data_IF_130180219619
#
_entry.id   IF_130180219619
#
_cell.length_a   1.000
_cell.length_b   1.000
_cell.length_c   1.000
_cell.angle_alpha   90.00
_cell.angle_beta   90.00
_cell.angle_gamma   90.00
#
_symmetry.space_group_name_H-M   'P 1'
#
loop_
_entity.id
_entity.type
_entity.pdbx_description
1 polymer ?
#
# COMPACT_ATOMS: atom_id res chain seq x y z
N UNK A 1 -8.68 6.46 14.72
CA UNK A 1 -9.13 7.92 14.45
C UNK A 1 -8.16 8.77 14.10
N UNK A 2 -8.86 9.54 12.58
CA UNK A 2 -8.04 10.85 11.81
C UNK A 2 -8.59 11.86 12.90
N UNK A 3 -6.96 12.85 12.54
CA UNK A 3 -6.82 14.52 13.28
C UNK A 3 -7.59 14.70 12.46
N UNK A 4 -7.76 16.15 12.89
CA UNK A 4 -8.56 17.49 12.35
C UNK A 4 -7.87 17.51 10.62
N UNK A 5 -6.55 17.35 10.59
CA UNK A 5 -5.44 17.40 9.56
C UNK A 5 -5.78 16.21 8.76
N UNK A 6 -6.04 15.42 8.62
CA UNK A 6 -6.57 14.33 8.49
C UNK A 6 -7.99 14.18 7.34
N UNK A 7 -8.63 14.58 8.19
CA UNK A 7 -10.58 14.81 7.96
C UNK A 7 -10.05 16.00 7.01
N UNK A 8 -9.09 16.62 6.93
CA UNK A 8 -9.44 17.89 5.04
C UNK A 8 -9.32 16.96 3.89
N UNK A 9 -8.34 16.14 4.45
CA UNK A 9 -7.86 15.36 2.59
C UNK A 9 -8.80 14.20 2.48
N UNK A 10 -9.70 13.79 3.62
CA UNK A 10 -9.95 12.78 3.57
C UNK A 10 -11.59 12.44 3.05
N UNK A 11 -12.00 12.03 2.14
CA UNK A 11 -13.09 12.75 1.55
C UNK A 11 -14.45 11.65 2.53
N UNK A 12 -15.76 12.66 3.08
CA UNK A 12 -16.81 12.40 3.43
C UNK A 12 -18.28 11.60 2.51
N UNK A 13 -18.49 10.52 3.07
CA UNK A 13 -19.45 9.97 2.49
C UNK A 13 -20.79 10.56 2.47
N UNK A 14 -21.84 11.04 1.95
CA UNK A 14 -23.14 11.83 1.73
C UNK A 14 -23.89 10.77 3.91
N UNK A 15 -23.45 9.85 4.20
CA UNK A 15 -23.66 8.93 5.19
C UNK A 15 -23.18 9.52 6.45
N UNK A 16 -22.22 10.25 6.05
CA UNK A 16 -21.49 10.83 7.26
C UNK A 16 -20.05 9.77 7.97
N UNK A 17 -19.77 9.01 7.22
CA UNK A 17 -18.83 8.99 7.11
C UNK A 17 -17.28 8.82 6.29
N UNK A 18 -16.17 8.72 7.04
CA UNK A 18 -14.66 9.02 6.14
C UNK A 18 -14.64 7.48 5.33
N UNK A 19 -14.51 7.88 3.79
CA UNK A 19 -14.23 6.67 2.56
C UNK A 19 -12.50 7.53 2.05
N UNK A 20 -12.05 6.34 1.50
CA UNK A 20 -10.64 6.51 1.13
C UNK A 20 -10.05 7.23 2.01
N UNK A 21 -9.66 6.28 3.32
CA UNK A 21 -8.64 6.69 4.45
C UNK A 21 -7.30 6.56 4.31
N UNK A 22 -7.04 6.34 3.29
CA UNK A 22 -5.54 6.35 2.65
C UNK A 22 -4.64 7.58 2.19
N UNK A 23 -5.85 8.21 2.37
CA UNK A 23 -5.46 9.66 2.09
C UNK A 23 -5.23 10.66 2.69
N UNK A 24 -5.89 10.24 4.46
CA UNK A 24 -5.85 10.60 5.40
C UNK A 24 -4.16 10.11 6.30
N UNK A 25 -4.02 9.08 5.87
CA UNK A 25 -2.95 8.18 6.29
C UNK A 25 -1.62 8.55 5.23
N UNK A 26 -1.60 9.23 4.03
CA UNK A 26 -0.94 9.64 3.26
C UNK A 26 -0.35 11.01 4.29
N UNK A 27 -1.44 11.71 4.32
CA UNK A 27 -1.29 13.25 5.12
C UNK A 27 -0.32 12.80 6.53
N UNK A 28 -0.49 11.73 7.63
CA UNK A 28 0.22 11.44 8.21
C UNK A 28 1.68 11.13 8.36
N UNK A 29 1.34 10.02 7.25
CA UNK A 29 2.88 9.56 6.97
C UNK A 29 4.11 10.73 6.43
N UNK A 30 3.38 12.03 5.69
CA UNK A 30 4.29 12.55 5.07
C UNK A 30 4.20 14.03 6.52
N UNK A 31 3.29 14.15 7.26
CA UNK A 31 3.86 14.96 8.33
C UNK A 31 4.53 14.59 9.45
N UNK A 32 4.20 12.95 9.96
CA UNK A 32 4.80 12.38 11.34
C UNK A 32 6.09 11.90 11.03
N UNK A 33 6.03 11.63 9.39
CA UNK A 33 7.63 10.22 9.20
C UNK A 33 8.34 11.34 8.58
N UNK A 34 8.16 12.28 7.85
CA UNK A 34 9.20 12.97 6.45
C UNK A 34 8.95 14.54 7.08
N UNK A 35 8.76 15.12 8.21
CA UNK A 35 8.11 16.27 8.86
C UNK A 35 8.10 17.43 7.68
N UNK A 36 6.92 16.70 6.61
CA UNK A 36 6.52 18.00 6.18
C UNK A 36 5.40 18.43 6.08
N UNK A 37 4.66 19.35 5.82
CA UNK A 37 3.91 20.30 6.12
C UNK A 37 3.84 21.63 5.11
N UNK A 38 3.89 21.11 3.81
CA UNK A 38 3.69 21.88 2.47
C UNK A 38 2.84 21.36 1.61
N UNK A 39 3.17 22.28 0.51
CA UNK A 39 1.85 21.68 -0.36
C UNK A 39 2.02 20.81 -1.77
N UNK A 40 3.19 20.17 -1.27
CA UNK A 40 3.42 18.51 -2.27
C UNK A 40 2.63 17.25 -1.27
N UNK A 41 2.64 17.36 0.46
CA UNK A 41 1.24 16.91 1.36
C UNK A 41 0.45 17.05 0.98
N UNK A 42 0.11 18.10 0.50
CA UNK A 42 -1.29 18.27 1.06
C UNK A 42 -1.89 17.93 -1.01
N UNK A 43 -1.16 18.02 -2.02
CA UNK A 43 -0.94 17.58 -3.27
C UNK A 43 -1.15 16.23 -2.81
N UNK A 44 -0.57 15.66 -2.65
CA UNK A 44 -0.40 13.99 -2.50
C UNK A 44 -1.66 13.46 -1.74
N UNK A 45 -2.18 14.31 -0.34
CA UNK A 45 -2.97 14.00 0.29
C UNK A 45 -4.79 13.92 -0.43
N UNK A 46 -4.06 15.00 -1.53
CA UNK A 46 -6.13 15.45 -1.98
C UNK A 46 -6.57 14.53 -3.29
N UNK A 47 -5.67 13.78 -3.70
CA UNK A 47 -5.98 13.63 -4.75
C UNK A 47 -7.50 12.50 -4.96
N UNK A 48 -8.30 12.62 -4.00
CA UNK A 48 -9.59 12.09 -3.37
C UNK A 48 -10.77 12.82 -3.30
N UNK A 49 -10.19 14.36 -3.22
CA UNK A 49 -11.01 15.25 -2.67
C UNK A 49 -11.03 16.63 -3.70
N UNK A 50 -11.94 17.12 -4.40
CA UNK A 50 -11.91 17.98 -5.74
C UNK A 50 -10.99 19.28 -5.20
N UNK A 51 -10.01 19.22 -5.38
CA UNK A 51 -8.64 19.57 -5.75
C UNK A 51 -8.19 20.55 -6.76
N UNK A 52 -8.56 21.61 -7.11
CA UNK A 52 -8.18 22.51 -8.00
C UNK A 52 -6.92 22.71 -8.83
N UNK A 53 -6.12 22.78 -8.17
CA UNK A 53 -4.37 22.91 -8.33
C UNK A 53 -4.23 22.02 -9.12
N UNK A 54 -3.21 22.50 -10.56
CA UNK A 54 -2.99 21.70 -11.44
C UNK A 54 -1.97 20.59 -11.17
N UNK A 55 -1.48 20.18 -10.29
CA UNK A 55 -0.34 19.03 -10.22
C UNK A 55 -1.23 18.12 -9.18
N UNK A 56 -2.84 18.56 -8.80
CA UNK A 56 -3.34 17.25 -7.56
C UNK A 56 -4.42 16.72 -9.03
N UNK A 57 -4.95 17.56 -9.94
CA UNK A 57 -5.57 17.13 -11.11
C UNK A 57 -5.08 15.86 -11.73
N UNK A 58 -3.37 16.14 -11.80
CA UNK A 58 -2.75 15.30 -12.86
C UNK A 58 -2.54 13.80 -11.84
N UNK A 59 -2.41 13.92 -10.97
CA UNK A 59 -2.04 13.16 -9.91
C UNK A 59 -3.24 12.18 -9.70
N UNK A 60 -4.37 12.67 -9.31
CA UNK A 60 -5.94 12.03 -9.72
C UNK A 60 -6.07 11.66 -10.84
N UNK A 61 -5.42 12.14 -12.04
CA UNK A 61 -5.61 11.24 -13.26
C UNK A 61 -4.87 10.09 -13.18
N UNK A 62 -3.48 9.89 -12.91
CA UNK A 62 -2.62 9.23 -12.80
C UNK A 62 -3.11 8.42 -11.99
N UNK A 63 -3.90 7.98 -10.93
CA UNK A 63 -4.18 7.35 -9.69
C UNK A 63 -5.56 6.61 -10.74
N UNK A 64 -6.16 7.17 -11.13
CA UNK A 64 -7.49 6.88 -11.97
C UNK A 64 -7.00 5.72 -12.87
N UNK A 65 -6.30 6.42 -13.73
CA UNK A 65 -5.20 5.40 -14.91
C UNK A 65 -4.69 4.05 -14.29
N UNK A 66 -4.13 4.31 -13.28
CA UNK A 66 -3.03 2.91 -12.54
C UNK A 66 -4.63 1.88 -11.88
N UNK A 67 -5.17 2.72 -10.90
CA UNK A 67 -6.56 1.80 -10.55
C UNK A 67 -7.30 1.08 -11.64
N UNK A 68 -7.49 1.99 -13.22
CA UNK A 68 -8.12 1.14 -13.81
C UNK A 68 -8.19 0.15 -14.42
N UNK A 69 -6.61 -0.31 -14.46
CA UNK A 69 -6.11 -1.58 -15.52
C UNK A 69 -6.05 -2.33 -14.37
N UNK A 70 -5.76 -2.54 -12.85
CA UNK A 70 -6.21 -3.54 -12.36
C UNK A 70 -7.26 -4.11 -12.18
N UNK A 71 -8.55 -3.23 -12.23
CA UNK A 71 -9.71 -3.49 -11.64
C UNK A 71 -10.48 -4.20 -12.70
N UNK A 72 -9.72 -4.29 -14.22
CA UNK A 72 -10.24 -4.96 -15.67
C UNK A 72 -10.36 -6.62 -15.20
N UNK A 73 -9.28 -7.08 -14.76
CA UNK A 73 -8.65 -8.62 -14.29
C UNK A 73 -9.95 -9.19 -13.51
N UNK A 74 -10.26 -8.33 -12.56
CA UNK A 74 -10.68 -8.87 -11.07
C UNK A 74 -12.31 -8.93 -11.24
N UNK A 75 -12.98 -8.30 -12.00
CA UNK A 75 -14.45 -8.29 -11.81
C UNK A 75 -14.58 -9.91 -12.61
N UNK A 76 -13.64 -10.78 -13.22
CA UNK A 76 -14.19 -11.85 -13.45
C UNK A 76 -13.97 -12.61 -12.52
N UNK A 77 -12.81 -12.67 -11.50
CA UNK A 77 -12.34 -13.43 -10.19
C UNK A 77 -13.34 -13.31 -9.04
N UNK A 78 -13.80 -12.34 -9.38
CA UNK A 78 -14.98 -12.36 -7.87
C UNK A 78 -16.21 -13.01 -8.36
N UNK A 79 -16.84 -13.10 -9.02
CA UNK A 79 -17.72 -14.01 -9.14
C UNK A 79 -17.62 -15.53 -8.86
N UNK A 80 -16.14 -15.42 -8.47
CA UNK A 80 -16.50 -17.56 -8.31
C UNK A 80 -15.53 -17.48 -6.89
N UNK A 81 -15.43 -16.11 -6.25
CA UNK A 81 -14.87 -16.51 -4.88
C UNK A 81 -15.37 -15.57 -3.95
N UNK A 82 -16.65 -15.99 -3.54
CA UNK A 82 -17.73 -14.98 -2.48
C UNK A 82 -16.98 -15.26 -1.25
N UNK A 83 -15.73 -15.58 -0.51
CA UNK A 83 -14.89 -15.42 0.75
C UNK A 83 -14.29 -14.39 0.60
N UNK A 84 -15.22 -13.48 1.36
CA UNK A 84 -14.38 -12.46 1.98
C UNK A 84 -13.09 -12.28 3.21
N UNK A 85 -12.35 -13.11 2.46
CA UNK A 85 -11.54 -12.78 2.99
C UNK A 85 -10.76 -11.29 3.73
N UNK A 86 -10.05 -11.28 4.62
CA UNK A 86 -9.54 -9.61 4.42
C UNK A 86 -8.15 -9.70 3.91
N UNK A 87 -7.79 -8.40 3.03
CA UNK A 87 -6.90 -8.41 2.61
C UNK A 87 -5.38 -8.73 3.55
N UNK A 88 -5.36 -8.55 4.36
CA UNK A 88 -4.37 -8.79 5.31
C UNK A 88 -4.29 -10.46 5.61
N UNK A 89 -4.91 -11.09 5.04
CA UNK A 89 -5.01 -12.76 5.16
C UNK A 89 -4.12 -13.24 3.68
N UNK A 90 -4.08 -11.96 2.43
CA UNK A 90 -4.09 -12.77 1.12
C UNK A 90 -2.30 -12.76 0.87
N UNK A 91 -1.75 -13.39 0.45
CA UNK A 91 -0.12 -13.06 0.35
C UNK A 91 0.17 -13.33 -1.10
N UNK A 92 1.34 -12.45 -1.87
CA UNK A 92 1.35 -12.72 -3.01
C UNK A 92 2.07 -14.68 -3.13
N UNK A 93 1.24 -15.42 -4.09
CA UNK A 93 1.41 -16.36 -4.69
C UNK A 93 3.20 -16.94 -5.60
N UNK A 94 3.35 -17.38 -5.36
CA UNK A 94 5.26 -17.70 -6.50
C UNK A 94 4.42 -18.21 -7.65
N UNK A 95 5.17 -17.62 -8.77
CA UNK A 95 4.84 -17.46 -10.06
C UNK A 95 4.95 -19.41 -10.92
N UNK A 96 5.62 -19.82 -10.22
CA UNK A 96 6.27 -21.33 -10.20
C UNK A 96 5.03 -22.01 -9.84
N UNK A 97 3.97 -21.61 -9.19
CA UNK A 97 2.69 -22.56 -8.65
C UNK A 97 1.58 -22.78 -9.75
N UNK A 98 1.70 -21.45 -10.87
CA UNK A 98 1.20 -21.86 -12.07
C UNK A 98 1.56 -22.77 -12.90
N UNK A 99 2.57 -23.18 -13.07
CA UNK A 99 3.27 -23.90 -13.78
C UNK A 99 3.09 -25.59 -13.48
N UNK A 100 2.41 -26.28 -14.55
CA UNK A 100 1.79 -27.62 -14.01
C UNK A 100 2.87 -28.79 -14.22
N UNK A 101 3.51 -29.22 -13.18
CA UNK A 101 4.36 -30.19 -13.26
C UNK A 101 3.94 -31.47 -13.48
N UNK A 102 2.57 -31.72 -13.49
CA UNK A 102 1.94 -33.06 -13.43
C UNK A 102 1.80 -33.90 -11.60
N UNK A 103 2.26 -32.96 -10.78
CA UNK A 103 1.96 -33.63 -9.31
C UNK A 103 1.04 -32.19 -8.78
N UNK A 104 0.49 -32.86 -7.85
CA UNK A 104 -0.35 -31.74 -6.83
C UNK A 104 0.30 -30.33 -6.40
N UNK A 105 -0.34 -29.34 -6.40
CA UNK A 105 -0.06 -28.37 -6.46
C UNK A 105 -0.39 -27.80 -4.66
N UNK A 106 1.00 -27.27 -4.15
CA UNK A 106 1.27 -27.12 -3.02
C UNK A 106 0.94 -25.71 -3.22
N UNK A 107 -0.14 -24.84 -2.40
CA UNK A 107 0.05 -23.55 -2.82
C UNK A 107 1.66 -22.79 -1.80
N UNK A 108 2.47 -22.13 -2.83
CA UNK A 108 3.47 -21.66 -2.22
C UNK A 108 3.26 -20.36 -2.32
N UNK A 109 3.92 -19.32 -0.59
CA UNK A 109 3.19 -17.73 -1.03
C UNK A 109 4.80 -17.29 -0.44
N UNK A 110 4.72 -15.99 -0.37
CA UNK A 110 6.13 -15.38 -0.21
C UNK A 110 5.58 -14.66 1.45
N UNK A 111 6.37 -14.68 2.05
CA UNK A 111 6.43 -14.06 3.44
C UNK A 111 6.14 -12.35 3.12
N UNK A 112 5.64 -11.82 4.12
CA UNK A 112 6.09 -10.34 4.04
C UNK A 112 6.79 -10.05 5.00
N UNK A 113 7.97 -9.88 4.16
CA UNK A 113 9.11 -8.84 4.86
C UNK A 113 9.54 -8.10 3.78
N UNK A 114 10.53 -7.28 3.96
CA UNK A 114 11.53 -6.66 2.38
C UNK A 114 12.48 -7.39 1.76
N UNK A 115 11.98 -7.03 0.65
CA UNK A 115 12.73 -7.68 -0.28
C UNK A 115 14.10 -8.03 -0.98
N UNK A 116 14.99 -7.95 -0.38
CA UNK A 116 16.33 -8.25 0.47
C UNK A 116 16.23 -9.62 1.11
N UNK A 117 15.25 -9.51 2.16
CA UNK A 117 14.81 -10.66 2.92
C UNK A 117 13.89 -11.95 2.25
N UNK A 118 13.42 -11.36 1.04
CA UNK A 118 13.02 -12.20 0.71
C UNK A 118 13.51 -13.56 0.55
N UNK A 119 12.78 -14.94 1.17
CA UNK A 119 12.99 -16.20 1.13
C UNK A 119 12.63 -17.12 -0.23
N UNK A 120 13.00 -18.17 -0.08
CA UNK A 120 11.57 -19.12 -0.91
C UNK A 120 10.26 -18.96 -0.40
N UNK A 121 9.10 -18.84 -1.40
CA UNK A 121 7.91 -19.63 -1.30
C UNK A 121 7.77 -20.58 -0.54
N UNK A 122 7.07 -19.97 0.47
CA UNK A 122 6.59 -21.95 1.48
C UNK A 122 5.36 -22.54 1.20
N UNK A 123 5.55 -23.55 1.34
CA UNK A 123 4.32 -24.55 1.02
C UNK A 123 3.39 -24.27 1.69
N UNK A 124 3.64 -24.29 3.08
CA UNK A 124 2.99 -24.46 3.90
C UNK A 124 1.97 -23.18 4.82
N UNK A 125 1.26 -22.53 3.72
CA UNK A 125 0.91 -21.47 4.24
C UNK A 125 -0.72 -22.12 4.53
N UNK A 126 -1.65 -21.96 5.53
CA UNK A 126 -2.55 -22.03 5.54
C UNK A 126 -3.22 -20.58 6.23
N UNK A 127 -4.39 -20.49 5.91
CA UNK A 127 -4.45 -18.77 5.47
C UNK A 127 -4.32 -18.41 6.98
N UNK A 128 -3.69 -17.93 7.56
CA UNK A 128 -2.94 -17.25 8.69
C UNK A 128 -4.38 -16.52 9.76
N UNK A 129 -4.54 -16.50 10.98
CA UNK A 129 -4.87 -16.30 11.94
C UNK A 129 -4.89 -14.67 11.84
N UNK A 130 -6.42 -13.62 11.59
CA UNK A 130 -6.38 -12.31 10.94
C UNK A 130 -5.39 -11.47 11.78
N UNK A 131 -5.42 -11.76 13.30
CA UNK A 131 -4.46 -10.98 14.26
C UNK A 131 -2.72 -11.28 13.76
N UNK A 132 -2.28 -12.62 13.55
CA UNK A 132 -1.49 -12.98 13.06
C UNK A 132 -0.81 -12.36 11.91
N UNK A 133 -1.79 -11.87 10.90
CA UNK A 133 -1.56 -11.31 9.59
C UNK A 133 -0.97 -9.55 9.94
N UNK A 134 -2.46 -9.58 10.31
CA UNK A 134 -1.87 -7.57 11.46
C UNK A 134 -1.02 -7.36 11.71
N UNK A 135 -0.59 -8.38 12.70
CA UNK A 135 0.94 -8.34 13.38
C UNK A 135 1.78 -8.41 12.47
N UNK A 136 2.53 -9.17 11.15
CA UNK A 136 2.76 -9.18 10.10
C UNK A 136 2.75 -7.78 9.74
N UNK A 137 1.96 -6.96 8.93
CA UNK A 137 1.99 -6.14 8.49
C UNK A 137 2.61 -5.24 9.44
N UNK A 138 1.76 -4.91 10.85
CA UNK A 138 2.63 -3.79 11.85
C UNK A 138 4.09 -4.02 11.84
N UNK A 139 4.84 -4.93 11.61
CA UNK A 139 6.41 -5.70 12.27
C UNK A 139 6.67 -4.95 10.70
N UNK A 140 6.26 -5.13 9.42
CA UNK A 140 7.10 -5.01 8.29
C UNK A 140 7.14 -2.96 8.27
N UNK A 141 5.96 -2.79 8.41
CA UNK A 141 5.67 -1.04 8.78
C UNK A 141 6.87 -0.54 9.30
N UNK A 142 6.67 -1.39 10.82
CA UNK A 142 7.75 -0.43 11.77
C UNK A 142 9.05 -0.85 11.75
N UNK A 143 9.72 -1.89 10.89
CA UNK A 143 10.78 -1.96 9.74
C UNK A 143 11.48 -0.82 9.56
N UNK A 144 10.30 -0.97 8.33
CA UNK A 144 10.30 0.32 7.20
C UNK A 144 10.43 1.98 7.49
N UNK A 145 9.81 2.56 8.51
CA UNK A 145 10.08 3.25 9.49
C UNK A 145 10.82 3.56 10.41
N UNK A 146 11.71 2.53 10.99
CA UNK A 146 13.27 2.18 11.65
C UNK A 146 13.94 2.34 10.44
N UNK A 147 14.18 1.82 9.42
CA UNK A 147 14.96 2.20 8.12
C UNK A 147 14.83 3.24 7.78
N UNK A 148 14.18 4.34 7.30
CA UNK A 148 13.49 5.98 6.87
C UNK A 148 14.37 6.33 7.92
N UNK A 149 13.89 6.47 9.28
CA UNK A 149 14.46 6.97 10.23
C UNK A 149 16.24 7.00 10.60
N UNK A 150 16.96 5.78 10.30
CA UNK A 150 17.85 5.53 10.19
C UNK A 150 19.11 6.42 9.67
N UNK A 151 18.47 6.68 8.63
CA UNK A 151 19.06 7.43 7.48
C UNK A 151 18.53 8.82 7.27
N UNK A 152 19.66 10.10 7.42
CA UNK A 152 19.25 11.11 7.65
C UNK A 152 18.54 11.81 5.99
N UNK A 153 17.78 11.36 5.78
CA UNK A 153 17.19 11.16 4.26
C UNK A 153 16.42 12.87 4.03
N UNK A 154 15.95 13.78 5.08
CA UNK A 154 15.23 14.45 4.92
C UNK A 154 15.81 15.85 5.61
N UNK A 155 16.35 16.25 4.89
CA UNK A 155 17.03 18.04 4.98
C UNK A 155 15.62 18.94 4.55
N UNK A 156 15.61 20.03 5.04
CA UNK A 156 14.59 20.96 4.59
C UNK A 156 14.49 21.22 2.98
N UNK A 157 14.99 20.22 2.76
CA UNK A 157 14.97 20.63 0.68
C UNK A 157 14.88 18.99 0.39
N UNK A 158 13.69 18.78 -0.23
CA UNK A 158 13.11 17.85 -0.86
C UNK A 158 13.96 17.73 -2.68
N UNK A 159 15.04 17.03 -2.50
CA UNK A 159 15.81 16.85 -3.90
C UNK A 159 15.67 15.47 -4.33
N UNK A 160 15.96 15.45 -6.00
CA UNK A 160 15.90 14.50 -6.41
C UNK A 160 16.59 12.73 -6.11
N UNK A 161 17.47 13.12 -5.07
CA UNK A 161 18.21 12.15 -4.48
C UNK A 161 17.37 11.75 -3.20
N UNK A 162 17.00 12.78 -2.44
CA UNK A 162 15.80 11.90 -1.68
C UNK A 162 14.77 11.64 -2.12
N UNK A 163 14.01 11.87 -3.18
CA UNK A 163 13.10 11.06 -3.70
C UNK A 163 13.52 9.59 -4.13
N UNK A 164 14.41 9.61 -4.96
CA UNK A 164 14.81 8.19 -5.23
C UNK A 164 15.53 7.47 -3.98
N UNK A 165 16.02 7.88 -2.75
CA UNK A 165 16.13 6.75 -2.01
C UNK A 165 14.74 6.33 -1.50
N UNK A 166 13.82 7.10 -0.86
CA UNK A 166 12.15 7.52 -1.05
C UNK A 166 11.99 5.89 -1.75
N UNK A 167 12.14 6.35 -2.42
CA UNK A 167 11.04 5.29 -3.76
C UNK A 167 11.74 3.90 -3.41
N UNK A 168 13.38 4.26 -3.80
CA UNK A 168 13.73 3.01 -3.51
C UNK A 168 13.45 2.29 -1.84
N UNK A 169 13.77 2.89 -0.57
CA UNK A 169 12.86 2.22 0.03
C UNK A 169 11.37 1.53 0.19
N UNK A 170 10.66 2.52 -0.40
CA UNK A 170 9.55 1.90 -0.59
C UNK A 170 8.99 0.96 -1.68
N UNK A 171 9.72 0.98 -2.32
CA UNK A 171 9.83 -0.74 -3.52
C UNK A 171 10.09 -1.71 -2.62
N UNK A 172 11.53 -1.70 -1.80
CA UNK A 172 11.79 -2.87 -0.55
C UNK A 172 11.15 -3.37 0.00
N UNK A 173 9.79 -2.33 0.64
CA UNK A 173 9.32 -2.90 1.65
C UNK A 173 7.96 -3.13 1.06
N UNK A 174 7.22 -2.42 0.17
CA UNK A 174 5.88 -2.75 -0.48
C UNK A 174 5.99 -4.18 -2.16
N UNK A 175 6.85 -4.67 -2.68
CA UNK A 175 7.36 -5.38 -3.41
C UNK A 175 6.47 -6.48 -2.79
N UNK A 176 6.49 -7.02 -1.55
CA UNK A 176 5.79 -8.54 -1.53
C UNK A 176 4.59 -8.12 -0.72
N UNK A 177 4.01 -7.03 -0.73
CA UNK A 177 2.80 -6.38 -0.65
C UNK A 177 1.33 -6.55 -1.27
N UNK A 178 0.78 -7.88 -1.37
CA UNK A 178 -0.02 -8.10 -2.25
C UNK A 178 -0.77 -7.03 -2.75
N UNK A 179 -1.52 -6.20 -4.26
CA UNK A 179 -1.97 -5.15 -4.25
C UNK A 179 -3.49 -5.56 -3.96
N UNK A 180 -4.31 -4.32 -3.07
CA UNK A 180 -5.55 -4.64 -2.48
C UNK A 180 -6.19 -3.61 -3.29
N UNK A 181 -6.98 -4.18 -4.04
CA UNK A 181 -8.05 -3.91 -5.44
C UNK A 181 -9.55 -3.58 -4.58
N UNK A 182 -9.52 -3.38 -3.39
CA UNK A 182 -10.96 -3.22 -2.64
C UNK A 182 -10.50 -2.38 -1.90
N UNK A 183 -11.46 -1.54 -2.63
CA UNK A 183 -11.56 0.40 -1.23
C UNK A 183 -13.56 0.22 -1.73
#
# INVERSE_FOLDING_TARGET
DLTEREKVVTPMAKAGYYTHLHSGYTSRFFHEYLGMDNELEMITSSHHIDDQRPLAKILRKADQIASSIDRKDEEKDFEENNKKGTFQQVRLSSVVHEVDFGKQKALATYPLRPFHKMGYPTADFEMTDKNESVGEYLSLFQTFINDLESEDYFTSEVDKYCFDRLYALMYEYTTLVPASTYE
#
